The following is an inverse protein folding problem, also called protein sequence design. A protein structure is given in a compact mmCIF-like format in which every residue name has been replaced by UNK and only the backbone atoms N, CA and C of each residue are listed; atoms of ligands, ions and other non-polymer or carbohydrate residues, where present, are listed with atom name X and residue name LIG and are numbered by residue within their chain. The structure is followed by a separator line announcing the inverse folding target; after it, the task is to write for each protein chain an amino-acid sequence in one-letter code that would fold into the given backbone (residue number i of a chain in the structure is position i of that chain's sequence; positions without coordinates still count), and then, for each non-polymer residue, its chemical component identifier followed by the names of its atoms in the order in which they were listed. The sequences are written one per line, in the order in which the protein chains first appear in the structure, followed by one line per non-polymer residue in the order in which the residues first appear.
data_IF_494561639259
#
_entry.id   IF_494561639259
#
_cell.length_a   1.000
_cell.length_b   1.000
_cell.length_c   1.000
_cell.angle_alpha   90.00
_cell.angle_beta   90.00
_cell.angle_gamma   90.00
#
_symmetry.space_group_name_H-M   'P 1'
#
loop_
_entity.id
_entity.type
_entity.pdbx_description
1 polymer ?
#
# COMPACT_ATOMS: atom_id res chain seq x y z
N UNK A 1 23.63 58.04 3.10
CA UNK A 1 23.88 59.04 4.49
C UNK A 1 22.69 59.64 4.46
N UNK A 2 22.11 59.93 5.55
CA UNK A 2 21.76 59.29 7.01
C UNK A 2 20.23 58.67 7.61
N UNK A 3 20.62 58.28 8.00
CA UNK A 3 19.74 57.87 9.23
C UNK A 3 19.45 59.24 10.39
N UNK A 4 18.44 59.25 11.15
CA UNK A 4 17.86 58.44 12.35
C UNK A 4 16.44 58.57 13.21
N UNK A 5 16.44 57.78 14.04
CA UNK A 5 15.66 58.15 15.00
C UNK A 5 13.75 58.04 15.19
N UNK A 6 12.96 57.86 15.80
CA UNK A 6 13.16 58.06 17.69
C UNK A 6 11.93 56.96 18.43
N UNK A 7 12.96 56.77 19.51
CA UNK A 7 11.73 55.93 20.34
C UNK A 7 10.35 56.84 21.20
N UNK A 8 9.84 55.94 21.98
CA UNK A 8 9.04 56.62 23.18
C UNK A 8 8.20 55.40 23.52
N UNK A 9 8.79 54.46 24.46
CA UNK A 9 8.76 54.91 25.69
C UNK A 9 7.08 54.51 26.14
N UNK A 10 6.67 53.46 26.91
CA UNK A 10 6.26 53.84 28.58
C UNK A 10 4.67 53.92 28.67
N UNK A 11 3.85 53.19 29.47
CA UNK A 11 3.91 53.14 30.58
C UNK A 11 2.69 52.15 30.75
N UNK A 12 2.79 51.55 32.32
CA UNK A 12 2.00 50.62 33.01
C UNK A 12 1.46 51.53 33.31
N UNK A 13 -0.14 50.22 34.18
CA UNK A 13 -0.72 50.81 35.29
C UNK A 13 -1.63 49.72 35.36
N UNK A 14 -1.80 48.74 36.10
CA UNK A 14 -1.99 48.22 37.76
C UNK A 14 -3.33 47.55 37.86
N UNK A 15 -3.80 46.38 38.43
CA UNK A 15 -4.68 45.65 38.69
C UNK A 15 -5.73 46.33 39.63
N UNK A 16 -6.76 46.09 40.22
CA UNK A 16 -6.74 45.77 41.27
C UNK A 16 -7.47 44.19 41.34
N UNK A 17 -7.31 43.15 42.05
CA UNK A 17 -8.24 42.39 42.96
C UNK A 17 -9.30 42.90 43.32
N UNK A 18 -10.22 41.79 43.60
CA UNK A 18 -11.36 41.84 44.78
C UNK A 18 -11.59 40.46 44.62
N UNK A 19 -11.46 39.52 45.45
CA UNK A 19 -12.65 38.26 46.28
C UNK A 19 -13.43 39.14 47.29
N UNK A 20 -13.45 38.42 48.24
CA UNK A 20 -15.26 37.02 47.67
C UNK A 20 -15.97 37.53 47.97
N UNK A 21 -17.71 36.75 47.88
CA UNK A 21 -17.86 36.28 48.85
C UNK A 21 -19.25 34.75 47.86
N UNK A 22 -19.35 34.19 49.49
CA UNK A 22 -20.09 33.19 49.39
C UNK A 22 -21.73 32.90 49.34
N UNK A 23 -22.65 32.51 48.39
CA UNK A 23 -23.87 31.90 48.81
C UNK A 23 -23.97 30.60 48.33
N UNK A 24 -24.31 29.79 49.13
CA UNK A 24 -24.98 28.25 49.17
C UNK A 24 -26.05 28.42 48.43
N UNK A 25 -26.32 27.51 47.92
CA UNK A 25 -27.84 26.30 48.06
C UNK A 25 -28.04 26.40 46.32
N UNK A 26 -27.73 25.59 45.85
CA UNK A 26 -28.66 24.12 45.27
C UNK A 26 -28.01 23.12 44.98
N UNK A 27 -28.22 21.90 45.43
CA UNK A 27 -28.43 20.72 44.79
C UNK A 27 -29.24 20.19 43.85
N UNK A 28 -28.91 20.48 42.80
CA UNK A 28 -29.11 19.53 41.12
C UNK A 28 -28.72 18.13 41.02
N UNK A 29 -29.36 17.04 41.66
CA UNK A 29 -28.69 16.09 41.43
C UNK A 29 -28.94 15.77 39.61
N UNK A 30 -28.05 15.99 39.13
CA UNK A 30 -28.17 15.46 37.49
C UNK A 30 -27.90 14.09 37.82
N UNK A 31 -28.65 12.99 37.71
CA UNK A 31 -28.52 11.72 37.42
C UNK A 31 -27.53 11.53 36.38
N UNK A 32 -26.25 10.52 36.53
CA UNK A 32 -25.58 10.23 35.31
C UNK A 32 -26.07 9.48 34.54
N UNK A 33 -26.87 10.22 33.25
CA UNK A 33 -26.96 9.24 31.80
C UNK A 33 -26.30 8.54 31.58
N UNK A 34 -27.13 7.01 31.88
CA UNK A 34 -26.28 5.82 31.30
C UNK A 34 -25.80 5.81 30.06
N UNK A 35 -24.57 5.72 30.52
CA UNK A 35 -23.22 5.27 29.85
C UNK A 35 -23.88 4.27 29.12
N UNK A 36 -24.54 4.16 27.76
CA UNK A 36 -24.38 2.73 27.15
C UNK A 36 -23.76 1.87 27.05
N UNK A 37 -23.52 0.87 27.54
CA UNK A 37 -22.31 -0.26 27.41
C UNK A 37 -22.53 -0.52 25.91
N UNK A 38 -21.56 -0.18 24.93
CA UNK A 38 -21.33 -0.30 23.64
C UNK A 38 -20.95 -2.01 23.97
N UNK A 39 -21.13 -3.08 22.94
CA UNK A 39 -20.90 -4.26 23.21
C UNK A 39 -19.34 -4.44 22.55
N UNK A 40 -18.50 -5.12 23.66
CA UNK A 40 -17.12 -5.47 23.35
C UNK A 40 -16.55 -5.59 21.85
N UNK A 41 -17.36 -6.07 21.50
CA UNK A 41 -17.30 -6.02 19.96
C UNK A 41 -17.32 -4.77 19.00
N UNK A 42 -18.02 -3.46 19.37
CA UNK A 42 -17.87 -2.25 18.95
C UNK A 42 -16.17 -1.70 19.33
N UNK A 43 -15.86 -1.58 20.59
CA UNK A 43 -14.69 -1.40 20.83
C UNK A 43 -13.33 -1.72 20.23
N UNK A 44 -13.52 -2.85 19.18
CA UNK A 44 -12.15 -3.12 18.06
C UNK A 44 -12.57 -2.28 16.83
N UNK A 45 -13.58 -1.78 16.23
CA UNK A 45 -13.81 -0.92 15.46
C UNK A 45 -13.26 0.62 15.71
N UNK A 46 -13.79 0.66 16.66
CA UNK A 46 -13.46 2.12 17.45
C UNK A 46 -11.67 2.54 17.40
N UNK A 47 -11.26 1.40 18.07
CA UNK A 47 -9.80 1.29 18.01
C UNK A 47 -9.21 2.38 16.99
N UNK A 48 -8.28 3.49 17.80
CA UNK A 48 -7.65 4.59 16.25
C UNK A 48 -6.07 3.54 16.09
N UNK A 49 -6.51 3.87 14.53
CA UNK A 49 -5.50 3.12 14.00
C UNK A 49 -4.08 3.21 14.19
N UNK A 50 -3.64 3.93 15.02
CA UNK A 50 -2.41 4.36 15.90
C UNK A 50 -1.97 3.29 16.32
N UNK A 51 -2.95 2.04 17.02
CA UNK A 51 -2.76 1.32 18.06
C UNK A 51 -3.41 -0.25 17.60
N UNK A 52 -3.28 -0.22 16.13
CA UNK A 52 -3.07 -1.08 15.64
C UNK A 52 -1.67 -1.84 15.18
N UNK A 53 -1.36 -3.11 15.43
CA UNK A 53 -0.52 -4.02 15.63
C UNK A 53 0.09 -3.40 14.26
N UNK A 54 1.52 -3.12 13.86
CA UNK A 54 1.77 -2.80 12.67
C UNK A 54 1.89 -1.36 12.44
N UNK A 55 1.12 -0.69 13.02
CA UNK A 55 0.62 0.90 12.53
C UNK A 55 1.83 2.10 13.59
N UNK A 56 2.70 2.24 13.15
CA UNK A 56 3.15 3.37 13.93
C UNK A 56 3.04 4.79 13.76
N UNK A 57 3.72 5.28 14.38
CA UNK A 57 3.36 7.20 14.39
C UNK A 57 3.03 7.52 13.07
N UNK A 58 4.15 7.19 12.30
CA UNK A 58 4.20 7.65 11.19
C UNK A 58 3.36 7.05 9.91
N UNK A 59 3.05 5.78 9.91
CA UNK A 59 2.04 5.17 9.48
C UNK A 59 0.64 5.57 9.49
N UNK A 60 0.11 6.27 10.96
CA UNK A 60 -0.68 6.72 11.09
C UNK A 60 -1.17 7.91 10.76
N UNK A 61 0.02 8.73 10.91
CA UNK A 61 -0.23 10.15 10.31
C UNK A 61 -0.77 9.88 8.65
N UNK A 62 -0.32 9.27 7.91
CA UNK A 62 -0.70 8.68 6.71
C UNK A 62 -2.00 8.46 6.27
N UNK A 63 -2.48 7.45 7.02
CA UNK A 63 -3.54 6.85 7.03
C UNK A 63 -4.63 8.01 7.43
N UNK A 64 -4.24 8.64 8.62
CA UNK A 64 -4.85 9.92 9.01
C UNK A 64 -5.11 11.05 7.92
N UNK A 65 -4.03 11.03 6.77
CA UNK A 65 -4.55 12.26 5.74
C UNK A 65 -5.22 11.92 4.70
N UNK A 66 -5.62 9.96 4.65
CA UNK A 66 -6.21 9.90 4.20
C UNK A 66 -7.78 9.56 4.28
N UNK A 67 -7.68 10.30 5.41
CA UNK A 67 -9.18 10.02 6.46
C UNK A 67 -10.02 8.93 7.21
N UNK A 68 -8.55 8.23 7.11
CA UNK A 68 -8.75 6.83 8.16
C UNK A 68 -8.13 7.12 9.27
N UNK A 69 -9.64 6.99 10.73
CA UNK A 69 -8.94 7.78 11.87
C UNK A 69 -8.80 6.32 12.85
N UNK A 70 -10.20 5.47 12.70
CA UNK A 70 -9.94 4.02 13.20
C UNK A 70 -9.60 2.48 12.48
N UNK A 71 -10.06 2.07 13.56
CA UNK A 71 -10.09 0.67 12.40
C UNK A 71 -10.89 0.36 11.46
N UNK A 72 -12.48 0.45 11.72
CA UNK A 72 -13.35 0.74 11.51
C UNK A 72 -13.36 0.99 9.58
N UNK A 73 -12.32 2.31 9.65
CA UNK A 73 -12.53 3.32 8.59
C UNK A 73 -11.27 2.18 7.22
N UNK A 74 -10.80 1.24 8.31
CA UNK A 74 -9.83 0.78 7.34
C UNK A 74 -10.69 -0.38 6.19
N UNK A 75 -12.01 -1.10 7.67
CA UNK A 75 -13.07 -1.92 6.29
C UNK A 75 -13.61 -1.23 5.23
N UNK A 76 -13.91 0.36 5.86
CA UNK A 76 -14.30 0.82 4.51
C UNK A 76 -13.58 1.30 3.47
N UNK A 77 -12.50 1.60 3.56
CA UNK A 77 -11.28 1.94 2.75
C UNK A 77 -11.17 1.09 1.69
N UNK A 78 -12.25 0.86 0.92
CA UNK A 78 -12.13 0.38 -0.27
C UNK A 78 -11.11 0.76 -1.52
N UNK A 79 -10.23 -0.21 -2.39
CA UNK A 79 -9.37 0.07 -3.01
C UNK A 79 -9.47 0.75 -4.18
N UNK A 80 -8.41 2.04 -4.73
CA UNK A 80 -8.58 3.17 -5.43
C UNK A 80 -8.85 2.87 -7.01
N UNK A 81 -8.58 1.30 -7.31
CA UNK A 81 -8.40 0.78 -8.38
C UNK A 81 -8.68 -0.60 -8.26
N UNK A 82 -9.48 -1.36 -8.98
CA UNK A 82 -10.22 -2.92 -9.55
C UNK A 82 -9.28 -3.38 -10.55
N UNK A 83 -8.00 -4.21 -10.24
CA UNK A 83 -6.89 -4.83 -11.44
C UNK A 83 -7.94 -6.09 -11.63
N UNK A 84 -8.17 -6.20 -13.26
CA UNK A 84 -9.22 -7.49 -13.40
C UNK A 84 -8.16 -8.61 -13.80
N UNK A 85 -7.65 -9.49 -12.63
CA UNK A 85 -6.59 -10.98 -12.84
C UNK A 85 -7.41 -12.19 -13.32
N UNK A 86 -8.84 -11.71 -13.11
CA UNK A 86 -9.68 -13.35 -13.82
C UNK A 86 -9.64 -13.56 -15.30
N UNK A 87 -9.51 -12.51 -16.14
CA UNK A 87 -9.40 -12.86 -17.83
C UNK A 87 -7.75 -12.60 -17.92
N UNK A 88 -7.26 -13.51 -18.10
CA UNK A 88 -5.85 -13.01 -18.52
C UNK A 88 -5.69 -13.06 -20.20
N UNK A 89 -5.21 -11.81 -20.72
CA UNK A 89 -4.90 -11.77 -22.25
C UNK A 89 -3.72 -12.72 -22.90
N UNK A 90 -3.92 -13.01 -23.64
CA UNK A 90 -3.24 -13.62 -24.91
C UNK A 90 -1.89 -12.60 -25.27
N UNK A 91 -0.82 -13.48 -25.43
CA UNK A 91 0.59 -12.34 -25.53
C UNK A 91 0.19 -11.46 -27.32
N UNK A 92 -0.31 -11.60 -27.63
CA UNK A 92 -0.80 -11.03 -29.03
C UNK A 92 -1.49 -10.13 -28.84
N UNK A 93 -2.79 -10.31 -27.82
CA UNK A 93 -4.05 -9.05 -27.66
C UNK A 93 -3.40 -7.83 -27.06
N UNK A 94 -1.72 -8.14 -26.39
CA UNK A 94 -0.98 -7.00 -26.00
C UNK A 94 -1.11 -5.68 -26.18
N UNK A 95 -1.21 -4.61 -25.58
CA UNK A 95 -0.99 -3.25 -26.05
C UNK A 95 0.27 -2.46 -25.02
N UNK A 96 0.90 -1.62 -25.55
CA UNK A 96 1.85 -1.02 -24.75
C UNK A 96 1.26 -0.06 -23.67
N UNK A 97 2.02 0.21 -22.58
CA UNK A 97 1.31 1.23 -21.64
C UNK A 97 -0.34 0.57 -21.36
N UNK A 98 -0.20 -0.24 -21.16
CA UNK A 98 -1.87 -0.94 -20.30
C UNK A 98 -1.28 -1.96 -19.06
N UNK A 99 -1.60 -2.47 -18.48
CA UNK A 99 -1.76 -3.36 -17.42
C UNK A 99 -2.80 -4.22 -17.72
N UNK A 100 -1.91 -5.62 -18.02
CA UNK A 100 -2.72 -6.96 -18.01
C UNK A 100 -2.09 -7.94 -17.35
N UNK A 101 -3.26 -9.37 -17.22
CA UNK A 101 -2.93 -10.04 -16.71
C UNK A 101 -2.66 -11.20 -17.47
N UNK A 102 -1.59 -11.95 -17.69
CA UNK A 102 -1.34 -12.92 -18.80
C UNK A 102 -0.63 -14.05 -17.65
N UNK A 103 -1.22 -15.26 -18.58
CA UNK A 103 -0.67 -16.71 -17.74
C UNK A 103 -0.08 -17.01 -19.26
N UNK A 104 1.40 -17.63 -19.30
CA UNK A 104 1.97 -18.03 -20.00
C UNK A 104 3.16 -18.85 -19.20
N UNK A 105 4.09 -19.95 -20.22
CA UNK A 105 5.04 -21.33 -19.95
C UNK A 105 6.65 -19.95 -20.10
N UNK A 106 7.07 -20.54 -18.46
CA UNK A 106 9.04 -20.01 -18.65
C UNK A 106 9.52 -20.54 -19.42
N UNK A 107 9.96 -20.19 -20.14
CA UNK A 107 11.08 -20.39 -21.42
C UNK A 107 12.68 -20.45 -20.82
N UNK A 108 12.61 -19.65 -19.86
CA UNK A 108 14.11 -19.37 -19.53
C UNK A 108 14.24 -17.95 -18.40
N UNK A 109 15.20 -18.07 -17.59
CA UNK A 109 15.46 -17.10 -16.63
C UNK A 109 16.95 -16.76 -16.41
N UNK A 110 16.90 -15.83 -15.98
CA UNK A 110 18.98 -15.28 -15.64
C UNK A 110 18.82 -13.94 -14.62
N UNK A 111 19.64 -14.48 -13.80
CA UNK A 111 20.10 -13.30 -13.21
C UNK A 111 21.28 -12.33 -14.00
N UNK A 112 21.17 -11.15 -14.40
CA UNK A 112 22.10 -10.12 -14.62
C UNK A 112 23.10 -9.57 -13.87
N UNK A 113 24.18 -9.62 -13.42
CA UNK A 113 24.60 -9.28 -12.62
C UNK A 113 25.39 -7.80 -13.48
N UNK A 114 24.87 -6.70 -12.60
CA UNK A 114 25.28 -5.31 -12.87
C UNK A 114 25.69 -4.66 -11.93
N UNK A 115 26.87 -3.84 -12.10
CA UNK A 115 27.41 -2.67 -11.06
C UNK A 115 26.90 -2.25 -10.12
N UNK A 116 25.34 -1.75 -10.25
CA UNK A 116 24.37 -1.47 -9.35
C UNK A 116 23.57 -2.17 -8.62
N UNK A 117 23.11 -3.31 -9.10
CA UNK A 117 22.08 -4.32 -8.61
C UNK A 117 21.45 -5.14 -9.76
N UNK A 118 21.92 -6.36 -9.04
CA UNK A 118 21.10 -7.47 -9.90
C UNK A 118 19.93 -7.46 -10.75
N UNK A 119 19.87 -7.79 -11.97
CA UNK A 119 18.69 -7.55 -12.52
C UNK A 119 18.53 -9.18 -13.13
N UNK A 120 17.10 -9.11 -12.76
CA UNK A 120 16.03 -10.73 -12.70
C UNK A 120 15.62 -10.96 -14.13
N UNK A 121 15.96 -11.43 -15.62
CA UNK A 121 15.38 -11.42 -16.40
C UNK A 121 14.95 -13.07 -16.54
N UNK A 122 13.75 -12.60 -17.31
CA UNK A 122 12.64 -14.43 -17.45
C UNK A 122 11.44 -13.70 -18.82
N UNK A 123 12.32 -14.79 -19.87
CA UNK A 123 11.54 -15.01 -20.48
C UNK A 123 10.30 -15.97 -20.43
N UNK A 124 9.06 -15.30 -20.95
CA UNK A 124 7.48 -16.18 -20.44
C UNK A 124 7.20 -16.56 -21.95
N UNK A 125 6.37 -17.60 -22.48
CA UNK A 125 6.17 -17.89 -23.52
C UNK A 125 4.89 -18.47 -24.13
N UNK A 126 4.14 -18.12 -25.00
CA UNK A 126 2.52 -18.92 -24.98
C UNK A 126 2.42 -18.92 -27.25
N UNK A 127 2.77 -20.33 -27.23
CA UNK A 127 3.09 -20.83 -28.31
C UNK A 127 4.34 -20.33 -28.96
N UNK A 128 4.05 -19.17 -30.20
CA UNK A 128 5.47 -18.89 -30.89
C UNK A 128 5.24 -17.25 -30.54
N UNK A 129 5.41 -16.57 -29.83
CA UNK A 129 5.33 -15.13 -29.04
C UNK A 129 5.98 -15.52 -27.81
N UNK A 130 6.76 -14.66 -27.61
CA UNK A 130 7.56 -14.74 -26.03
C UNK A 130 7.25 -13.60 -25.69
N UNK A 131 7.18 -13.08 -24.30
CA UNK A 131 7.60 -11.61 -23.77
C UNK A 131 8.29 -11.67 -22.97
N UNK A 132 9.11 -10.47 -22.42
CA UNK A 132 10.33 -10.29 -21.27
C UNK A 132 9.33 -9.70 -19.79
N UNK A 133 9.98 -10.62 -19.14
CA UNK A 133 10.10 -9.72 -17.87
C UNK A 133 11.23 -9.82 -16.90
N UNK A 134 10.97 -8.42 -16.57
CA UNK A 134 12.36 -7.57 -15.82
C UNK A 134 12.11 -7.49 -14.30
N UNK A 135 12.80 -7.66 -13.56
CA UNK A 135 12.78 -7.23 -11.73
C UNK A 135 14.44 -6.79 -11.62
N UNK A 136 14.09 -5.08 -10.99
CA UNK A 136 15.41 -4.89 -10.42
C UNK A 136 15.27 -5.09 -9.26
N UNK A 137 17.08 -5.62 -9.39
CA UNK A 137 17.28 -6.49 -7.51
C UNK A 137 16.68 -7.59 -7.24
N UNK A 138 16.14 -8.36 -8.63
CA UNK A 138 16.04 -9.33 -8.80
C UNK A 138 16.54 -11.29 -8.16
N UNK A 139 17.93 -10.71 -7.60
CA UNK A 139 18.54 -11.60 -7.24
C UNK A 139 17.86 -12.91 -6.09
N UNK A 140 16.62 -12.20 -5.54
CA UNK A 140 16.12 -13.78 -4.69
C UNK A 140 15.06 -14.24 -5.65
N UNK A 141 15.02 -13.76 -7.43
CA UNK A 141 14.35 -15.03 -8.12
C UNK A 141 14.86 -15.96 -8.72
N UNK A 142 16.44 -15.79 -8.22
CA UNK A 142 17.56 -16.64 -8.73
C UNK A 142 16.58 -18.26 -8.00
N UNK A 143 16.99 -19.37 -9.00
CA UNK A 143 16.68 -20.97 -9.12
C UNK A 143 14.83 -20.38 -8.81
N UNK A 144 14.25 -20.17 -8.50
CA UNK A 144 12.37 -19.95 -8.23
C UNK A 144 11.81 -20.68 -9.40
N UNK A 145 12.03 -20.25 -10.70
CA UNK A 145 11.53 -20.56 -11.95
C UNK A 145 12.15 -22.05 -12.17
N UNK A 146 11.47 -22.84 -13.28
CA UNK A 146 11.77 -23.69 -13.50
C UNK A 146 11.43 -23.42 -15.08
N UNK A 147 12.09 -24.24 -16.50
CA UNK A 147 11.63 -24.30 -17.79
C UNK A 147 10.37 -24.64 -17.46
N UNK A 148 9.36 -24.69 -18.54
CA UNK A 148 8.47 -25.31 -18.75
C UNK A 148 6.97 -24.97 -17.90
N UNK A 149 7.76 -24.68 -16.88
CA UNK A 149 6.39 -24.23 -15.50
C UNK A 149 5.31 -23.03 -16.02
N UNK A 150 4.12 -23.14 -15.47
CA UNK A 150 3.10 -22.32 -16.10
C UNK A 150 3.11 -20.93 -14.74
N UNK A 151 3.24 -19.88 -15.66
CA UNK A 151 2.92 -18.72 -14.74
C UNK A 151 1.58 -17.63 -15.06
N UNK A 152 1.26 -17.49 -14.06
CA UNK A 152 0.22 -16.34 -14.20
C UNK A 152 1.14 -14.65 -13.63
N UNK A 153 1.40 -13.94 -14.89
CA UNK A 153 2.10 -12.59 -14.40
C UNK A 153 0.85 -11.37 -14.68
N UNK A 154 0.65 -10.11 -13.81
CA UNK A 154 0.33 -9.22 -14.12
C UNK A 154 0.90 -7.79 -13.54
N UNK A 155 1.29 -7.09 -14.71
CA UNK A 155 1.88 -5.78 -14.99
C UNK A 155 1.48 -4.58 -15.89
N UNK A 156 2.21 -3.58 -16.07
CA UNK A 156 2.34 -2.96 -17.11
C UNK A 156 3.47 -3.26 -18.31
N UNK A 157 2.59 -3.65 -19.45
CA UNK A 157 3.03 -3.79 -20.70
C UNK A 157 3.76 -2.88 -21.33
N UNK A 158 4.96 -2.54 -21.86
CA UNK A 158 5.73 -1.89 -22.03
C UNK A 158 6.40 -2.48 -23.85
N UNK A 159 6.76 -1.84 -24.66
CA UNK A 159 7.33 -1.78 -25.50
C UNK A 159 9.16 -2.03 -25.17
N UNK A 160 9.68 -2.94 -25.84
CA UNK A 160 11.09 -3.34 -25.74
C UNK A 160 11.31 -2.31 -26.85
N UNK A 161 12.35 -1.73 -26.10
CA UNK A 161 13.35 -0.58 -27.07
C UNK A 161 14.13 -1.37 -28.62
N UNK A 162 14.85 -2.56 -27.80
CA UNK A 162 15.87 -3.51 -28.57
C UNK A 162 15.27 -5.07 -29.66
N UNK A 163 13.86 -5.09 -29.01
CA UNK A 163 12.84 -6.03 -30.00
C UNK A 163 11.39 -5.52 -29.98
N UNK A 164 10.98 -6.13 -31.34
CA UNK A 164 9.50 -6.46 -31.54
C UNK A 164 8.79 -7.25 -30.39
N UNK A 165 9.17 -7.49 -29.43
CA UNK A 165 8.59 -8.07 -28.38
C UNK A 165 7.99 -7.38 -27.47
N UNK A 166 6.86 -7.60 -26.77
CA UNK A 166 6.56 -6.85 -25.53
C UNK A 166 7.58 -7.21 -23.88
N UNK A 167 7.57 -6.27 -23.56
CA UNK A 167 7.94 -6.16 -21.85
C UNK A 167 6.92 -6.09 -20.92
N UNK A 168 7.44 -6.70 -19.50
CA UNK A 168 6.76 -6.22 -18.08
C UNK A 168 8.20 -5.66 -17.44
N UNK A 169 7.69 -4.66 -16.51
CA UNK A 169 8.64 -4.32 -15.98
C UNK A 169 8.36 -4.35 -14.22
N UNK A 170 9.09 -5.37 -13.12
CA UNK A 170 8.51 -5.27 -11.93
C UNK A 170 6.94 -6.46 -11.82
N UNK A 171 6.49 -7.14 -12.89
CA UNK A 171 5.50 -7.72 -12.66
C UNK A 171 5.08 -8.53 -11.48
N UNK A 172 4.33 -8.70 -11.08
CA UNK A 172 3.59 -9.17 -9.78
C UNK A 172 3.59 -10.55 -10.91
N UNK A 173 3.77 -12.31 -10.24
CA UNK A 173 3.62 -13.33 -10.51
C UNK A 173 2.96 -14.39 -9.30
N UNK A 174 2.61 -15.59 -9.84
CA UNK A 174 2.18 -16.56 -9.43
C UNK A 174 2.52 -17.68 -9.66
N UNK A 175 2.67 -18.82 -9.40
CA UNK A 175 3.61 -20.09 -10.62
C UNK A 175 1.94 -20.35 -10.09
N UNK A 176 1.47 -21.26 -10.94
CA UNK A 176 0.21 -21.71 -11.34
C UNK A 176 0.59 -23.56 -11.34
N UNK A 177 -0.04 -24.03 -10.13
CA UNK A 177 0.51 -25.59 -10.34
C UNK A 177 -0.34 -26.27 -11.60
N UNK A 178 0.69 -26.94 -12.13
CA UNK A 178 0.07 -27.98 -12.99
C UNK A 178 -1.26 -29.09 -12.43
N UNK A 179 -2.27 -28.99 -12.94
CA UNK A 179 -3.28 -29.79 -12.49
C UNK A 179 -3.17 -31.00 -12.16
N UNK A 180 -1.66 -31.71 -12.26
CA UNK A 180 -1.42 -32.88 -11.20
C UNK A 180 -0.78 -33.02 -10.31
N UNK A 181 0.10 -32.05 -9.62
CA UNK A 181 0.69 -32.46 -8.64
C UNK A 181 -0.02 -31.97 -7.31
N UNK A 182 -1.32 -31.80 -7.31
CA UNK A 182 -2.26 -31.39 -5.84
C UNK A 182 -2.76 -32.70 -5.04
N UNK A 183 -2.32 -34.14 -5.66
CA UNK A 183 -3.21 -35.39 -5.18
C UNK A 183 -1.98 -36.07 -4.20
N UNK A 184 -0.78 -35.99 -4.20
CA UNK A 184 -0.17 -36.68 -3.68
C UNK A 184 0.83 -36.08 -2.32
N UNK A 185 0.38 -34.58 -1.91
CA UNK A 185 0.93 -33.91 -0.55
C UNK A 185 0.09 -33.72 0.68
N UNK A 186 -0.74 -34.69 0.49
CA UNK A 186 -1.61 -34.52 1.28
C UNK A 186 -2.46 -35.87 1.92
N UNK A 187 -1.20 -36.79 2.28
CA UNK A 187 -1.54 -37.81 3.05
C UNK A 187 -0.09 -37.51 4.19
#
# INVERSE_FOLDING_TARGET
VPEPFSKTESQAASKPELKPELKAGLKAETRPESRTESKPENRLMETPVMYLKGVGPRVAKILEGKGVLVAEDLLYHLPFRYEDRQHPRSLDELKPGEMASVIAEVRGSGLLATRRSPIFEMTVGQGNLAMKCVWFNGGYLQGRFKAGQTIALFGKVEASRSSRNMKMIQPQFEIVPDAGEDEETRL
#
